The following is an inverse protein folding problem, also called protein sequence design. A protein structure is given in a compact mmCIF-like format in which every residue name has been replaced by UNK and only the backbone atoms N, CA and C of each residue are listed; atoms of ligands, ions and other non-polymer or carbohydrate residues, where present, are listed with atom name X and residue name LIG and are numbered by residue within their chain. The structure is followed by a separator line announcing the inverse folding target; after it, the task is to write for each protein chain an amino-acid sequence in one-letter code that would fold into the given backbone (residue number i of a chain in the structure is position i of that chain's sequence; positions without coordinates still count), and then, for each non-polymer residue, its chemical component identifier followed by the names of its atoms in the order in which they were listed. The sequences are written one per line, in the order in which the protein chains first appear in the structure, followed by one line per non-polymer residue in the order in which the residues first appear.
data_IF_997633095730
#
_entry.id   IF_997633095730
#
_cell.length_a   1.000
_cell.length_b   1.000
_cell.length_c   1.000
_cell.angle_alpha   90.00
_cell.angle_beta   90.00
_cell.angle_gamma   90.00
#
_symmetry.space_group_name_H-M   'P 1'
#
loop_
_entity.id
_entity.type
_entity.pdbx_description
1 polymer ?
#
# COMPACT_ATOMS: atom_id res chain seq x y z
N UNK A 1 0.40 -7.86 -24.66
CA UNK A 1 1.02 -7.40 -24.08
C UNK A 1 1.79 -5.82 -24.41
N UNK A 2 1.25 -4.53 -23.92
CA UNK A 2 2.25 -3.08 -24.24
C UNK A 2 3.60 -2.87 -24.81
N UNK A 3 3.93 -2.49 -25.29
CA UNK A 3 5.33 -2.16 -25.43
C UNK A 3 6.01 -1.76 -24.41
N UNK A 4 5.19 -1.09 -23.35
CA UNK A 4 6.32 -0.15 -22.64
C UNK A 4 6.77 -1.14 -21.59
N UNK A 5 6.02 -2.49 -21.17
CA UNK A 5 6.57 -3.38 -20.26
C UNK A 5 7.86 -4.04 -20.65
N UNK A 6 8.00 -3.91 -21.45
CA UNK A 6 8.99 -4.99 -22.16
C UNK A 6 10.70 -4.20 -22.06
N UNK A 7 10.51 -2.63 -21.76
CA UNK A 7 11.84 -2.05 -21.37
C UNK A 7 11.69 -1.51 -19.83
N UNK A 8 11.10 -2.30 -19.21
CA UNK A 8 11.30 -2.31 -18.00
C UNK A 8 11.78 -3.35 -16.76
N UNK A 9 12.30 -2.54 -15.73
CA UNK A 9 12.81 -3.89 -14.81
C UNK A 9 12.25 -3.91 -13.56
N UNK A 10 12.13 -5.31 -13.42
CA UNK A 10 11.28 -6.12 -12.64
C UNK A 10 12.33 -5.81 -11.22
N UNK A 11 11.37 -5.54 -10.36
CA UNK A 11 11.81 -4.90 -8.74
C UNK A 11 11.12 -5.93 -7.36
N UNK A 12 9.99 -6.34 -8.17
CA UNK A 12 9.41 -7.27 -6.75
C UNK A 12 8.68 -7.98 -7.27
N UNK A 13 7.63 -9.35 -7.06
CA UNK A 13 6.60 -9.96 -7.53
C UNK A 13 6.36 -10.77 -6.03
N UNK A 14 5.33 -9.60 -6.04
CA UNK A 14 4.34 -10.27 -4.69
C UNK A 14 3.09 -11.53 -5.08
N UNK A 15 1.94 -11.44 -4.45
CA UNK A 15 1.17 -12.61 -4.33
C UNK A 15 -0.17 -12.16 -5.62
N UNK A 16 0.03 -10.57 -6.07
CA UNK A 16 -1.13 -10.21 -6.17
C UNK A 16 -0.94 -9.17 -7.37
N UNK A 17 0.74 -8.81 -7.60
CA UNK A 17 1.02 -8.41 -8.58
C UNK A 17 3.03 -7.89 -8.78
N UNK A 18 2.88 -7.60 -9.58
CA UNK A 18 4.69 -7.31 -10.13
C UNK A 18 4.65 -5.94 -10.13
N UNK A 19 5.80 -5.77 -9.01
CA UNK A 19 6.60 -4.26 -9.12
C UNK A 19 7.23 -4.02 -9.93
N UNK A 20 7.39 -2.79 -11.40
CA UNK A 20 8.30 -3.01 -11.98
C UNK A 20 8.83 -1.37 -12.33
N UNK A 21 10.05 -0.82 -12.48
CA UNK A 21 10.95 0.34 -12.93
C UNK A 21 10.56 0.77 -14.29
N UNK A 22 10.50 1.79 -14.49
CA UNK A 22 10.19 2.72 -15.48
C UNK A 22 11.08 3.55 -15.59
N UNK A 23 12.53 4.04 -16.05
CA UNK A 23 13.40 5.04 -15.84
C UNK A 23 13.14 6.51 -15.99
N UNK A 24 12.27 6.45 -17.47
CA UNK A 24 12.19 7.84 -17.85
C UNK A 24 10.79 8.65 -17.77
N UNK A 25 10.01 7.71 -16.48
CA UNK A 25 8.54 8.25 -16.46
C UNK A 25 8.48 9.20 -15.13
N UNK A 26 8.09 10.40 -14.68
CA UNK A 26 7.54 11.03 -13.57
C UNK A 26 7.47 10.27 -12.65
N UNK A 27 6.61 9.19 -13.00
CA UNK A 27 6.03 8.47 -12.00
C UNK A 27 6.78 6.60 -12.68
N UNK A 28 8.14 6.31 -11.80
CA UNK A 28 8.71 5.36 -12.55
C UNK A 28 8.58 3.98 -11.98
N UNK A 29 7.49 3.76 -11.12
CA UNK A 29 7.61 2.51 -10.36
C UNK A 29 5.86 2.36 -10.73
N UNK A 30 6.01 0.93 -11.08
CA UNK A 30 4.60 0.53 -12.05
C UNK A 30 4.46 -0.45 -11.17
N UNK A 31 2.72 -0.64 -10.54
CA UNK A 31 2.09 -2.01 -9.95
C UNK A 31 1.35 -2.56 -10.81
N UNK A 32 1.63 -3.59 -11.28
CA UNK A 32 0.49 -4.52 -12.43
C UNK A 32 0.35 -5.50 -11.61
N UNK A 33 -1.02 -5.83 -11.83
CA UNK A 33 -2.05 -6.65 -11.38
C UNK A 33 -1.56 -8.06 -11.45
N UNK A 34 -1.50 -9.22 -11.01
CA UNK A 34 -1.77 -10.41 -11.81
C UNK A 34 -3.22 -10.75 -12.83
N UNK A 35 -3.28 -11.69 -13.12
CA UNK A 35 -5.00 -11.71 -14.51
C UNK A 35 -5.64 -12.22 -13.72
N UNK A 36 -5.88 -12.59 -12.59
CA UNK A 36 -6.92 -13.30 -11.76
C UNK A 36 -7.37 -12.17 -10.90
N UNK A 37 -8.96 -12.74 -10.55
CA UNK A 37 -9.47 -12.15 -10.25
C UNK A 37 -9.55 -10.95 -8.97
N UNK A 38 -8.82 -11.62 -8.03
CA UNK A 38 -8.85 -12.01 -6.68
C UNK A 38 -7.52 -10.73 -6.33
N UNK A 39 -6.41 -10.95 -7.42
CA UNK A 39 -5.61 -9.81 -8.00
C UNK A 39 -5.77 -8.34 -8.39
N UNK A 40 -6.51 -8.77 -9.07
CA UNK A 40 -7.52 -7.27 -9.39
C UNK A 40 -8.41 -6.44 -8.84
N UNK A 41 -8.76 -7.14 -7.75
CA UNK A 41 -10.21 -6.51 -6.62
C UNK A 41 -8.99 -5.66 -5.97
N UNK A 42 -7.56 -6.85 -5.62
CA UNK A 42 -7.07 -6.28 -4.48
C UNK A 42 -6.38 -4.74 -5.00
N UNK A 43 -5.48 -4.76 -6.05
CA UNK A 43 -5.42 -4.15 -6.82
C UNK A 43 -6.24 -2.22 -6.81
N UNK A 44 -7.39 -2.54 -7.12
CA UNK A 44 -8.33 -2.01 -7.37
C UNK A 44 -8.81 -1.31 -5.95
N UNK A 45 -8.59 -1.96 -4.96
CA UNK A 45 -8.91 -1.45 -3.66
C UNK A 45 -7.86 -1.11 -3.06
N UNK A 46 -6.63 -1.19 -3.39
CA UNK A 46 -5.49 0.02 -2.95
C UNK A 46 -5.08 0.75 -3.64
N UNK A 47 -5.60 0.52 -4.92
CA UNK A 47 -5.75 2.39 -5.56
C UNK A 47 -6.86 3.23 -5.06
N UNK A 48 -8.05 2.62 -4.49
CA UNK A 48 -8.70 3.45 -3.77
C UNK A 48 -8.49 4.33 -2.44
N UNK A 49 -7.72 2.66 -1.85
CA UNK A 49 -7.68 3.28 -0.52
C UNK A 49 -6.14 4.54 -0.33
N UNK A 50 -5.00 4.08 -1.90
CA UNK A 50 -4.19 5.52 -2.19
C UNK A 50 -5.32 6.74 -1.98
N UNK A 51 -5.68 6.95 -2.92
CA UNK A 51 -6.70 8.27 -2.76
C UNK A 51 -7.01 9.05 -1.87
N UNK A 52 -8.09 7.84 -1.13
CA UNK A 52 -8.36 8.58 0.13
C UNK A 52 -7.66 8.95 0.95
N UNK A 53 -6.42 7.89 1.18
CA UNK A 53 -5.14 8.59 2.09
C UNK A 53 -4.76 9.97 1.40
N UNK A 54 -4.54 9.76 0.60
CA UNK A 54 -3.84 10.81 -0.10
C UNK A 54 -4.58 12.10 0.05
N UNK A 55 -6.25 12.31 -0.03
CA UNK A 55 -7.19 13.56 -0.02
C UNK A 55 -6.89 13.90 1.69
N UNK A 56 -6.53 13.27 2.95
CA UNK A 56 -6.92 12.93 3.94
C UNK A 56 -5.40 13.45 4.60
N UNK A 57 -4.47 13.69 3.37
CA UNK A 57 -3.00 14.06 3.60
C UNK A 57 -2.29 13.04 4.97
N UNK A 58 -2.77 11.47 5.01
CA UNK A 58 -2.04 10.38 5.34
C UNK A 58 -1.01 10.52 4.58
N UNK A 59 0.15 10.75 5.05
CA UNK A 59 1.64 9.77 4.34
C UNK A 59 1.67 8.59 3.65
N UNK A 60 1.93 8.94 1.98
CA UNK A 60 1.45 7.98 1.11
C UNK A 60 2.06 8.42 -0.34
N UNK A 61 3.01 7.29 -0.76
CA UNK A 61 3.41 7.65 -1.96
C UNK A 61 3.18 8.48 -2.51
N UNK A 62 3.40 9.49 -3.58
CA UNK A 62 2.85 10.22 -4.59
C UNK A 62 2.39 9.46 -5.72
N UNK A 63 1.65 9.43 -6.50
CA UNK A 63 0.70 8.70 -7.24
C UNK A 63 0.04 9.05 -8.86
N UNK A 64 0.59 8.39 -9.96
CA UNK A 64 -0.51 8.84 -10.62
C UNK A 64 -2.08 8.46 -10.87
N UNK A 65 -2.77 9.61 -10.59
CA UNK A 65 -3.96 9.39 -11.10
C UNK A 65 -4.96 8.91 -11.72
N UNK A 66 -4.07 9.24 -12.68
CA UNK A 66 -4.73 7.85 -14.25
C UNK A 66 -4.15 6.70 -14.12
N UNK A 67 -5.12 5.31 -13.16
CA UNK A 67 -4.59 4.35 -13.57
C UNK A 67 -4.95 3.58 -14.72
N UNK A 68 -4.63 2.89 -15.16
CA UNK A 68 -5.01 2.03 -16.11
C UNK A 68 -6.42 0.98 -15.63
N UNK A 69 -7.39 0.89 -16.36
CA UNK A 69 -8.49 0.03 -16.37
C UNK A 69 -8.81 -0.55 -17.32
N UNK A 70 -9.84 -1.37 -17.15
CA UNK A 70 -10.87 -2.81 -18.14
C UNK A 70 -12.08 -3.05 -17.70
N UNK A 71 -12.54 -4.00 -18.08
CA UNK A 71 -13.92 -4.09 -17.76
C UNK A 71 -13.75 -5.03 -16.55
N UNK A 72 -12.62 -5.23 -16.22
CA UNK A 72 -12.27 -5.60 -14.45
C UNK A 72 -11.93 -4.62 -13.79
N UNK A 73 -12.06 -3.60 -13.80
CA UNK A 73 -11.83 -2.50 -13.02
C UNK A 73 -10.22 -2.16 -13.16
N UNK A 74 -9.13 -1.41 -12.17
CA UNK A 74 -7.97 -1.31 -12.01
C UNK A 74 -7.31 -2.78 -12.23
N UNK A 75 -5.83 -2.31 -13.77
CA UNK A 75 -5.17 -3.74 -13.52
C UNK A 75 -3.59 -3.11 -13.37
N UNK A 76 -3.24 -1.64 -13.51
CA UNK A 76 -1.90 -1.16 -12.99
C UNK A 76 -2.06 0.49 -12.93
N UNK A 77 -1.39 1.17 -12.38
CA UNK A 77 -0.91 2.33 -11.13
C UNK A 77 0.55 2.79 -11.46
N UNK A 78 1.25 3.91 -11.43
CA UNK A 78 2.20 4.21 -11.23
C UNK A 78 2.50 5.01 -9.84
N UNK A 79 3.61 5.02 -9.95
CA UNK A 79 3.68 5.91 -8.43
C UNK A 79 5.26 6.39 -8.36
N UNK A 80 5.83 7.64 -7.58
CA UNK A 80 6.88 8.40 -7.22
C UNK A 80 7.94 6.47 -6.46
N UNK A 81 9.19 7.26 -7.22
CA UNK A 81 10.48 5.94 -6.45
C UNK A 81 10.55 5.98 -4.77
N UNK A 82 10.58 4.87 -4.38
CA UNK A 82 10.07 4.41 -2.65
C UNK A 82 11.00 3.98 -2.61
N UNK A 83 12.57 4.00 -1.20
CA UNK A 83 13.71 3.40 -0.47
C UNK A 83 12.94 2.73 0.60
N UNK A 84 13.64 1.39 1.16
CA UNK A 84 13.64 0.92 2.12
C UNK A 84 14.01 1.03 3.10
N UNK A 85 13.26 0.75 4.32
CA UNK A 85 14.10 1.15 5.75
C UNK A 85 15.33 0.73 5.72
N UNK A 86 16.12 1.04 6.53
CA UNK A 86 17.25 0.88 6.75
C UNK A 86 16.66 -0.29 8.20
N UNK A 87 16.57 -1.64 8.49
CA UNK A 87 16.34 -2.35 9.29
C UNK A 87 17.09 -2.01 10.16
N UNK A 88 18.14 -1.91 10.02
CA UNK A 88 19.20 -1.88 12.17
C UNK A 88 19.13 -1.08 12.38
N UNK A 89 18.27 0.05 11.92
CA UNK A 89 17.64 1.69 12.12
C UNK A 89 16.14 1.48 12.61
N UNK A 90 15.45 0.40 12.71
CA UNK A 90 13.86 0.62 12.87
C UNK A 90 13.53 1.62 14.18
N UNK A 91 14.35 0.89 15.29
CA UNK A 91 14.13 1.51 16.18
C UNK A 91 13.76 3.14 16.30
N UNK A 92 14.81 3.94 15.31
CA UNK A 92 14.96 5.59 15.25
C UNK A 92 13.30 5.74 14.43
N UNK A 93 12.56 5.08 13.99
CA UNK A 93 11.28 5.58 13.29
C UNK A 93 9.75 5.10 14.06
N UNK A 94 10.23 4.51 15.47
CA UNK A 94 9.29 4.13 16.19
C UNK A 94 8.27 5.07 16.55
N UNK A 95 8.71 6.27 16.46
CA UNK A 95 7.56 7.77 17.26
C UNK A 95 7.42 8.37 15.80
N UNK A 96 8.02 8.31 14.73
CA UNK A 96 7.00 8.92 13.52
C UNK A 96 6.17 7.30 12.60
N UNK A 97 6.36 6.42 13.31
CA UNK A 97 5.68 5.26 12.58
C UNK A 97 4.28 5.16 13.48
N UNK A 98 4.30 5.55 14.71
CA UNK A 98 3.63 5.53 15.95
C UNK A 98 2.56 6.66 15.73
N UNK A 99 3.04 8.02 15.19
CA UNK A 99 2.53 8.81 14.66
C UNK A 99 1.35 9.17 13.41
N UNK A 100 2.62 8.60 12.41
CA UNK A 100 1.44 8.31 11.22
C UNK A 100 0.12 7.07 11.51
N UNK A 101 0.23 6.17 12.34
CA UNK A 101 -0.53 5.27 12.96
C UNK A 101 -1.72 5.77 13.17
N UNK A 102 -1.65 6.86 14.73
CA UNK A 102 -2.26 7.67 15.46
C UNK A 102 -3.25 8.68 14.48
N UNK A 103 -2.49 9.20 13.25
CA UNK A 103 -2.92 10.08 12.07
C UNK A 103 -4.04 9.04 11.56
N UNK A 104 -4.06 8.29 10.50
CA UNK A 104 -4.56 7.19 10.06
C UNK A 104 -5.81 6.65 10.91
N UNK A 105 -5.95 5.74 12.30
CA UNK A 105 -7.18 5.79 12.84
C UNK A 105 -8.19 7.18 13.10
N UNK A 106 -7.09 8.52 13.83
CA UNK A 106 -8.21 9.79 13.92
C UNK A 106 -8.87 9.84 12.96
N UNK A 107 -8.73 9.65 11.09
CA UNK A 107 -9.59 9.38 10.30
C UNK A 107 -11.10 8.25 10.36
N UNK A 108 -10.19 7.16 11.52
CA UNK A 108 -11.28 6.01 11.18
C UNK A 108 -11.12 5.26 10.66
N UNK A 109 -9.63 4.53 10.04
CA UNK A 109 -9.30 4.01 9.18
C UNK A 109 -8.29 2.93 9.93
N UNK A 110 -8.30 1.67 9.40
CA UNK A 110 -6.99 0.63 10.02
C UNK A 110 -6.53 0.43 8.64
N UNK A 111 -5.32 0.42 8.69
CA UNK A 111 -4.31 -0.10 7.95
C UNK A 111 -4.09 -1.95 7.57
N UNK A 112 -4.14 -2.80 8.53
CA UNK A 112 -4.59 -4.22 8.47
C UNK A 112 -3.27 -5.06 8.28
N UNK A 113 -2.17 -4.29 7.69
CA UNK A 113 -0.81 -5.09 6.27
C UNK A 113 0.03 -4.51 7.24
N UNK A 114 0.25 -4.20 8.56
CA UNK A 114 1.25 -2.77 9.10
C UNK A 114 2.36 -3.95 9.55
N UNK A 115 3.75 -3.66 8.75
CA UNK A 115 4.94 -4.31 8.85
C UNK A 115 6.20 -3.84 8.49
N UNK A 116 6.95 -3.67 8.21
CA UNK A 116 8.49 -2.73 8.24
C UNK A 116 8.78 -3.08 6.42
N UNK A 117 8.05 -3.67 6.18
CA UNK A 117 7.92 -3.40 4.26
C UNK A 117 6.77 -3.07 3.51
N UNK A 118 5.86 -2.37 4.21
CA UNK A 118 5.25 -1.76 3.95
C UNK A 118 4.92 0.04 4.49
N UNK A 119 6.27 0.15 5.20
CA UNK A 119 6.69 1.97 5.70
C UNK A 119 8.19 1.63 4.77
N UNK A 120 7.93 2.80 3.88
CA UNK A 120 9.19 2.98 3.01
C UNK A 120 9.72 5.03 3.17
N UNK A 121 10.49 5.09 2.57
CA UNK A 121 11.00 6.28 2.32
C UNK A 121 10.65 7.12 0.83
N UNK A 122 9.80 8.47 0.57
CA UNK A 122 9.55 9.36 -0.49
C UNK A 122 11.16 9.47 -0.54
N UNK A 123 11.11 9.91 -2.10
CA UNK A 123 12.57 11.32 -2.65
C UNK A 123 13.14 11.98 -1.68
N UNK A 124 12.13 12.66 -0.77
CA UNK A 124 12.17 13.73 0.06
C UNK A 124 12.62 13.49 1.46
N UNK A 125 12.54 12.01 1.70
CA UNK A 125 13.22 11.49 2.99
C UNK A 125 11.97 11.49 4.22
N UNK A 126 10.80 11.22 3.94
CA UNK A 126 9.40 11.13 4.88
C UNK A 126 8.98 9.86 4.29
N UNK A 127 8.51 9.56 5.49
CA UNK A 127 7.69 8.16 5.99
C UNK A 127 6.46 8.29 5.52
N UNK A 128 5.99 7.22 4.37
CA UNK A 128 4.97 6.72 3.84
C UNK A 128 4.37 5.07 4.41
N UNK A 129 3.06 5.24 4.06
CA UNK A 129 2.64 3.75 4.26
C UNK A 129 2.05 3.45 2.73
N UNK A 130 3.14 2.02 2.24
CA UNK A 130 2.64 1.51 0.94
C UNK A 130 1.91 0.24 1.26
N UNK A 131 1.66 -0.02 -0.20
CA UNK A 131 0.04 -1.25 0.03
C UNK A 131 -0.95 -1.23 0.70
N UNK A 132 -1.59 -0.54 0.71
CA UNK A 132 -3.32 -0.05 1.56
C UNK A 132 -4.13 -1.26 0.94
N UNK A 133 -3.71 -2.21 0.54
CA UNK A 133 -4.73 -3.14 -0.14
C UNK A 133 -5.16 -4.25 0.77
N UNK A 134 -5.15 -3.63 2.22
CA UNK A 134 -5.98 -4.32 3.44
C UNK A 134 -6.68 -3.20 4.31
N UNK A 135 -6.41 -2.55 3.88
CA UNK A 135 -7.05 -0.63 4.84
C UNK A 135 -8.75 -0.37 4.23
N UNK A 136 -9.51 0.05 5.20
CA UNK A 136 -10.55 0.20 5.57
C UNK A 136 -11.39 0.76 6.42
N UNK A 137 -11.98 1.93 6.28
CA UNK A 137 -13.13 2.43 7.42
C UNK A 137 -13.44 1.69 8.22
N UNK A 138 -13.06 1.82 9.53
CA UNK A 138 -13.42 1.05 10.68
C UNK A 138 -15.12 0.81 10.89
N UNK A 139 -15.34 -0.31 11.62
CA UNK A 139 -16.72 -0.75 11.47
C UNK A 139 -17.52 -1.19 9.68
N UNK A 140 -17.02 -1.04 9.03
CA UNK A 140 -17.46 -1.35 7.71
C UNK A 140 -16.95 -2.45 7.49
N UNK A 141 -17.53 -3.72 7.00
CA UNK A 141 -17.68 -5.06 6.43
C UNK A 141 -16.27 -5.04 5.66
N UNK A 142 -15.44 -6.11 6.25
CA UNK A 142 -14.28 -6.59 5.42
C UNK A 142 -14.62 -7.10 4.05
N UNK A 143 -14.19 -6.31 2.66
CA UNK A 143 -14.57 -7.03 1.14
C UNK A 143 -13.72 -8.82 1.19
N UNK A 144 -14.61 -9.23 0.74
CA UNK A 144 -14.56 -10.80 0.76
C UNK A 144 -12.93 -11.41 0.41
N UNK A 145 -12.16 -10.28 -0.53
CA UNK A 145 -11.25 -10.39 -1.60
C UNK A 145 -9.89 -10.24 -0.28
N UNK A 146 -10.38 -9.82 1.05
CA UNK A 146 -9.43 -9.57 1.51
C UNK A 146 -8.94 -10.78 2.41
N UNK A 147 -7.77 -11.20 2.82
CA UNK A 147 -7.55 -12.60 3.37
C UNK A 147 -8.33 -12.37 4.97
N UNK A 148 -8.84 -13.53 4.98
CA UNK A 148 -9.34 -13.76 6.37
C UNK A 148 -8.57 -13.92 8.22
N UNK A 149 -6.85 -13.85 7.38
CA UNK A 149 -5.71 -14.31 8.38
C UNK A 149 -5.68 -12.52 9.07
N UNK A 150 -6.09 -11.50 8.05
CA UNK A 150 -5.61 -10.36 8.12
C UNK A 150 -6.52 -9.70 9.26
N UNK A 151 -8.12 -10.31 9.19
CA UNK A 151 -9.07 -9.39 9.85
C UNK A 151 -9.92 -11.05 10.52
N UNK A 152 -9.86 -11.14 11.23
CA UNK A 152 -10.17 -12.00 12.30
C UNK A 152 -11.98 -11.92 12.68
N UNK A 153 -12.19 -10.41 12.46
CA UNK A 153 -13.59 -10.02 12.48
C UNK A 153 -14.30 -9.71 11.15
N UNK A 154 -15.52 -9.64 11.49
CA UNK A 154 -16.00 -9.31 9.60
C UNK A 154 -16.32 -7.66 9.30
N UNK A 155 -15.26 -7.32 10.35
CA UNK A 155 -15.26 -5.57 10.18
C UNK A 155 -14.20 -4.73 10.48
N UNK A 156 -13.50 -3.87 9.85
CA UNK A 156 -12.17 -3.27 10.32
C UNK A 156 -11.96 -2.79 11.45
N UNK A 157 -11.15 -3.50 12.15
CA UNK A 157 -10.83 -3.03 13.18
C UNK A 157 -9.16 -2.57 13.45
N UNK A 158 -9.25 -1.62 14.23
CA UNK A 158 -7.97 -1.27 14.42
C UNK A 158 -6.62 -2.03 15.32
N UNK A 159 -7.14 -2.63 16.10
CA UNK A 159 -6.45 -3.62 16.89
C UNK A 159 -5.53 -4.63 16.08
N UNK A 160 -6.07 -4.92 15.00
CA UNK A 160 -4.78 -5.45 14.22
C UNK A 160 -3.49 -5.11 13.86
N UNK A 161 -3.72 -3.07 13.73
CA UNK A 161 -2.50 -2.64 13.95
C UNK A 161 -1.49 -2.01 15.06
N UNK A 162 -2.69 -2.16 15.95
CA UNK A 162 -1.86 -2.01 17.53
C UNK A 162 -1.25 -2.94 17.75
N UNK A 163 -1.61 -4.25 17.74
CA UNK A 163 -0.76 -5.60 17.99
C UNK A 163 0.72 -5.70 16.82
N UNK A 164 0.31 -5.62 15.64
CA UNK A 164 1.54 -5.53 14.96
C UNK A 164 2.52 -4.20 15.12
N UNK A 165 2.04 -3.25 15.49
CA UNK A 165 3.05 -1.87 16.06
C UNK A 165 3.83 -2.49 17.42
N UNK A 166 3.00 -3.30 18.22
CA UNK A 166 4.03 -3.83 19.19
C UNK A 166 4.57 -4.60 19.08
N UNK A 167 4.42 -5.76 18.00
CA UNK A 167 5.43 -6.45 17.64
C UNK A 167 6.75 -6.35 16.19
N UNK A 168 6.27 -4.72 15.74
CA UNK A 168 7.16 -4.58 15.24
C UNK A 168 8.45 -3.88 16.17
N UNK A 169 8.60 -3.37 16.64
CA UNK A 169 9.29 -2.65 17.64
C UNK A 169 10.34 -3.60 18.57
N UNK A 170 9.23 -4.76 19.18
CA UNK A 170 9.52 -5.65 20.31
C UNK A 170 11.10 -5.97 19.86
#
# INVERSE_FOLDING_TARGET
MSRTLQSSTLLEYGSDAVVREQILHSFPIVKVAHPDEAARNRISHEFTMLRILSELKVPTPVFDTQALTDEKGIYRYRMERLYKLDYDKLREYKQDVEYMLRMLHSYGIAFGDLHPGNIMRNGVGELVFIDPSCAGYLEEPVPFFIRPEIYQATTFHQTQDEYRLASYFA
#
